data_IF_983215069771
#
_entry.id   IF_983215069771
#
_cell.length_a   1.000
_cell.length_b   1.000
_cell.length_c   1.000
_cell.angle_alpha   90.00
_cell.angle_beta   90.00
_cell.angle_gamma   90.00
#
_symmetry.space_group_name_H-M   'P 1'
#
loop_
_entity.id
_entity.type
_entity.pdbx_description
1 polymer ?
#
# COMPACT_ATOMS: atom_id res chain seq x y z
N UNK A 1 -25.06 -31.62 3.50
CA UNK A 1 -24.55 -30.51 3.04
C UNK A 1 -25.57 -29.50 3.16
N UNK A 2 -26.59 -29.34 3.90
CA UNK A 2 -27.92 -28.11 4.05
C UNK A 2 -27.30 -28.08 5.19
N UNK A 3 -26.99 -28.32 6.60
CA UNK A 3 -26.16 -27.49 7.67
C UNK A 3 -25.18 -26.73 7.36
N UNK A 4 -24.06 -27.22 6.41
CA UNK A 4 -22.84 -26.24 5.80
C UNK A 4 -23.48 -24.92 5.15
N UNK A 5 -24.80 -25.74 4.28
CA UNK A 5 -25.39 -23.85 3.20
C UNK A 5 -25.57 -22.72 4.10
N UNK A 6 -26.63 -23.82 5.27
CA UNK A 6 -27.44 -23.05 6.43
C UNK A 6 -26.21 -21.86 6.92
N UNK A 7 -24.86 -23.01 7.61
CA UNK A 7 -24.02 -21.95 8.28
C UNK A 7 -23.46 -20.93 7.22
N UNK A 8 -23.27 -21.12 6.21
CA UNK A 8 -22.42 -20.07 4.99
C UNK A 8 -22.98 -19.50 4.38
N UNK A 9 -24.39 -19.52 4.52
CA UNK A 9 -25.25 -17.96 3.87
C UNK A 9 -25.19 -16.85 4.64
N UNK A 10 -24.74 -16.41 5.82
CA UNK A 10 -24.65 -15.32 6.13
C UNK A 10 -23.44 -14.56 5.61
N UNK A 11 -22.06 -15.83 5.23
CA UNK A 11 -21.11 -15.02 4.87
C UNK A 11 -21.01 -14.51 3.15
N UNK A 12 -21.56 -15.62 2.51
CA UNK A 12 -22.15 -15.50 1.25
C UNK A 12 -22.96 -14.07 1.31
N UNK A 13 -23.75 -14.02 1.73
CA UNK A 13 -25.01 -12.66 1.39
C UNK A 13 -23.48 -11.80 1.70
N UNK A 14 -22.54 -11.65 2.73
CA UNK A 14 -21.73 -10.14 3.12
C UNK A 14 -21.03 -9.87 1.94
N UNK A 15 -20.18 -11.17 1.48
CA UNK A 15 -19.54 -11.17 0.37
C UNK A 15 -20.42 -10.40 -0.91
N UNK A 16 -21.25 -10.90 -1.05
CA UNK A 16 -22.43 -10.17 -2.25
C UNK A 16 -22.94 -8.68 -1.68
N UNK A 17 -23.15 -8.37 -0.99
CA UNK A 17 -23.25 -7.33 -0.57
C UNK A 17 -22.05 -6.06 -0.29
N UNK A 18 -20.81 -6.47 -0.04
CA UNK A 18 -19.80 -5.89 -0.97
C UNK A 18 -19.34 -5.94 -2.29
N UNK A 19 -19.63 -6.61 -3.22
CA UNK A 19 -19.72 -6.51 -4.59
C UNK A 19 -20.72 -5.34 -4.99
N UNK A 20 -22.26 -5.90 -4.55
CA UNK A 20 -23.01 -4.52 -4.78
C UNK A 20 -22.72 -3.15 -4.67
N UNK A 21 -22.36 -3.08 -2.75
CA UNK A 21 -21.55 -1.82 -2.44
C UNK A 21 -20.50 -1.23 -3.23
N UNK A 22 -19.39 -1.94 -4.11
CA UNK A 22 -18.25 -1.46 -4.39
C UNK A 22 -19.23 -0.97 -6.17
N UNK A 23 -19.63 -1.69 -6.73
CA UNK A 23 -20.48 -1.29 -7.95
C UNK A 23 -21.26 0.23 -7.72
N UNK A 24 -22.19 0.49 -6.86
CA UNK A 24 -22.52 1.33 -6.30
C UNK A 24 -21.64 2.61 -5.95
N UNK A 25 -20.58 2.07 -5.31
CA UNK A 25 -19.94 3.22 -5.24
C UNK A 25 -19.30 3.96 -6.61
N UNK A 26 -18.74 3.10 -7.25
CA UNK A 26 -18.51 3.09 -9.08
C UNK A 26 -19.58 3.43 -10.04
N UNK A 27 -20.71 3.23 -9.38
CA UNK A 27 -21.65 3.12 -10.65
C UNK A 27 -21.67 4.32 -11.93
N UNK A 28 -21.55 5.75 -11.24
CA UNK A 28 -21.29 6.76 -12.07
C UNK A 28 -19.96 5.92 -13.28
N UNK A 29 -18.98 6.52 -12.70
CA UNK A 29 -18.00 6.03 -13.58
C UNK A 29 -17.57 4.57 -14.46
N UNK A 30 -18.66 3.70 -14.03
CA UNK A 30 -18.76 2.54 -14.83
C UNK A 30 -19.90 2.86 -15.83
N UNK A 31 -20.63 3.21 -15.56
CA UNK A 31 -21.99 3.84 -16.65
C UNK A 31 -21.87 4.80 -17.51
N UNK A 32 -20.79 5.41 -17.48
CA UNK A 32 -20.50 6.38 -18.40
C UNK A 32 -18.92 5.31 -19.07
N UNK A 33 -18.64 4.51 -19.04
CA UNK A 33 -17.37 3.76 -19.70
C UNK A 33 -16.03 4.39 -19.21
N UNK A 34 -16.02 5.44 -18.54
CA UNK A 34 -14.88 5.99 -18.20
C UNK A 34 -13.79 4.94 -17.20
N UNK A 35 -12.89 5.56 -17.66
CA UNK A 35 -11.73 4.38 -17.31
C UNK A 35 -11.08 5.07 -15.79
N UNK A 36 -10.71 5.08 -15.27
CA UNK A 36 -9.91 5.79 -13.93
C UNK A 36 -8.49 5.44 -14.34
N UNK A 37 -7.93 6.85 -14.86
CA UNK A 37 -6.59 6.82 -15.28
C UNK A 37 -5.90 7.39 -13.89
N UNK A 38 -5.22 7.23 -12.89
CA UNK A 38 -3.59 7.81 -12.27
C UNK A 38 -3.03 7.75 -13.01
N UNK A 39 -1.77 8.96 -12.85
CA UNK A 39 -0.78 9.61 -13.75
C UNK A 39 -0.03 8.01 -14.05
N UNK A 40 0.59 7.34 -12.70
CA UNK A 40 1.57 5.98 -12.81
C UNK A 40 0.90 5.01 -13.48
N UNK A 41 -0.59 5.11 -13.84
CA UNK A 41 -0.90 3.68 -14.35
C UNK A 41 -0.67 3.95 -15.77
N UNK A 42 -1.11 5.10 -15.85
CA UNK A 42 -1.21 5.66 -17.67
C UNK A 42 0.68 5.66 -18.09
N UNK A 43 1.50 6.15 -17.06
CA UNK A 43 2.73 5.72 -17.18
C UNK A 43 3.50 4.90 -17.44
N UNK A 44 2.94 3.57 -16.95
CA UNK A 44 3.13 1.70 -16.76
C UNK A 44 2.64 1.69 -17.93
N UNK A 45 1.28 1.66 -18.56
CA UNK A 45 0.86 1.11 -19.76
C UNK A 45 1.76 1.46 -21.23
N UNK A 46 2.32 2.98 -20.72
CA UNK A 46 3.17 3.49 -22.13
C UNK A 46 4.11 3.20 -22.69
N UNK A 47 5.36 2.33 -20.59
CA UNK A 47 6.23 1.89 -20.70
C UNK A 47 6.51 0.47 -20.69
N UNK A 48 5.01 -0.45 -20.59
CA UNK A 48 5.01 -1.98 -20.80
C UNK A 48 4.58 -1.92 -22.39
N UNK A 49 3.95 -0.93 -23.61
CA UNK A 49 3.17 -1.04 -24.76
C UNK A 49 4.28 -1.56 -25.44
N UNK A 50 5.62 -2.06 -25.40
CA UNK A 50 6.62 -1.85 -26.70
C UNK A 50 6.25 -3.32 -26.33
N UNK A 51 6.88 -3.96 -25.06
CA UNK A 51 7.09 -5.66 -24.59
C UNK A 51 5.39 -6.19 -25.61
N UNK A 52 4.33 -5.37 -25.17
CA UNK A 52 2.66 -5.73 -25.95
C UNK A 52 2.72 -5.71 -27.20
N UNK A 53 3.81 -4.66 -27.80
CA UNK A 53 3.48 -5.00 -29.72
C UNK A 53 4.61 -5.97 -29.58
N UNK A 54 5.55 -6.15 -29.03
CA UNK A 54 6.33 -7.47 -29.56
C UNK A 54 5.81 -8.94 -29.29
N UNK A 55 4.92 -9.11 -28.18
CA UNK A 55 4.15 -10.14 -28.07
C UNK A 55 2.72 -10.14 -29.04
N UNK A 56 2.08 -9.64 -29.23
CA UNK A 56 1.16 -9.24 -30.63
C UNK A 56 1.72 -9.60 -31.19
N UNK A 57 3.44 -9.34 -32.51
CA UNK A 57 3.68 -9.68 -33.49
C UNK A 57 4.29 -11.03 -33.23
N UNK A 58 5.02 -11.68 -32.19
CA UNK A 58 6.13 -12.72 -32.34
C UNK A 58 5.24 -13.82 -31.75
N UNK A 59 4.29 -13.73 -30.90
CA UNK A 59 3.81 -14.64 -29.74
C UNK A 59 4.58 -15.01 -29.00
N UNK A 60 5.63 -14.13 -28.59
CA UNK A 60 7.04 -14.54 -27.83
C UNK A 60 6.58 -13.49 -26.55
N UNK A 61 7.55 -13.91 -25.12
CA UNK A 61 7.45 -12.86 -24.20
C UNK A 61 8.60 -12.15 -23.80
N UNK A 62 8.74 -10.76 -24.47
CA UNK A 62 10.21 -10.08 -24.19
C UNK A 62 10.31 -9.72 -22.61
N UNK A 63 11.71 -9.56 -22.04
CA UNK A 63 11.56 -9.21 -21.01
C UNK A 63 12.61 -7.90 -20.95
N UNK A 64 12.98 -7.30 -21.85
CA UNK A 64 13.61 -6.21 -21.99
C UNK A 64 12.76 -4.90 -23.12
N UNK A 65 12.99 -3.70 -23.04
CA UNK A 65 12.29 -2.79 -23.81
C UNK A 65 13.06 -1.84 -23.99
N UNK A 66 13.24 -1.20 -25.38
CA UNK A 66 13.99 -0.17 -26.21
C UNK A 66 13.61 1.32 -25.67
N UNK A 67 12.41 1.32 -25.62
CA UNK A 67 11.18 2.47 -25.21
C UNK A 67 11.94 3.55 -23.95
N UNK A 68 12.61 3.19 -23.08
CA UNK A 68 13.39 3.86 -21.69
C UNK A 68 14.79 4.08 -21.59
N UNK A 69 15.92 4.67 -21.31
CA UNK A 69 16.97 4.84 -21.57
C UNK A 69 17.99 4.06 -22.32
N UNK A 70 17.83 3.86 -23.58
CA UNK A 70 18.35 3.06 -24.58
C UNK A 70 18.34 1.68 -24.25
N UNK A 71 17.18 1.21 -23.73
CA UNK A 71 17.14 -0.06 -22.87
C UNK A 71 17.26 -0.42 -21.82
N UNK A 72 16.41 -1.17 -21.47
CA UNK A 72 16.27 -1.55 -19.74
C UNK A 72 15.40 -3.04 -20.03
N UNK A 73 15.29 -3.73 -18.92
CA UNK A 73 15.01 -4.92 -18.59
C UNK A 73 13.77 -4.70 -18.02
N UNK A 74 12.41 -5.21 -18.21
CA UNK A 74 10.93 -4.74 -17.83
C UNK A 74 10.60 -5.24 -16.59
N UNK A 75 12.01 -5.64 -15.96
CA UNK A 75 11.62 -6.43 -14.40
C UNK A 75 10.52 -6.13 -13.36
N UNK A 76 10.70 -4.65 -13.69
CA UNK A 76 10.03 -4.02 -12.91
C UNK A 76 8.76 -2.60 -13.01
N UNK A 77 8.83 -2.80 -14.73
CA UNK A 77 7.47 -2.53 -15.65
C UNK A 77 6.16 -3.07 -15.77
N UNK A 78 6.62 -4.44 -16.53
CA UNK A 78 5.46 -5.45 -16.61
C UNK A 78 6.42 -6.78 -16.48
N UNK A 79 6.40 -7.23 -15.53
CA UNK A 79 6.93 -8.46 -15.11
C UNK A 79 6.21 -9.33 -16.05
N UNK A 80 7.02 -10.64 -16.09
CA UNK A 80 6.04 -11.56 -17.07
C UNK A 80 6.53 -12.90 -16.92
N UNK A 81 5.65 -13.54 -16.05
CA UNK A 81 6.73 -14.90 -15.66
C UNK A 81 5.61 -16.03 -15.57
N UNK A 82 5.82 -17.04 -16.19
CA UNK A 82 4.98 -18.49 -16.13
C UNK A 82 4.51 -18.33 -14.86
N UNK A 83 4.63 -18.79 -13.40
CA UNK A 83 4.11 -18.49 -12.12
C UNK A 83 3.01 -17.69 -12.17
N UNK A 84 3.02 -16.35 -12.54
CA UNK A 84 2.70 -15.15 -12.50
C UNK A 84 1.04 -15.45 -13.02
N UNK A 85 0.98 -16.17 -14.45
CA UNK A 85 0.08 -16.15 -15.04
C UNK A 85 -1.16 -16.80 -14.25
N UNK A 86 -0.85 -18.05 -13.66
CA UNK A 86 -1.90 -18.82 -12.48
C UNK A 86 -1.62 -18.10 -11.56
N UNK A 87 -1.02 -17.41 -10.39
CA UNK A 87 -1.62 -16.63 -9.62
C UNK A 87 -2.22 -15.47 -9.78
N UNK A 88 -2.08 -14.31 -11.47
CA UNK A 88 -3.19 -13.52 -12.10
C UNK A 88 -4.42 -14.13 -11.65
N UNK A 89 -4.78 -15.33 -12.40
CA UNK A 89 -5.69 -16.29 -12.74
C UNK A 89 -6.51 -16.52 -11.35
N UNK A 90 -5.52 -16.55 -10.19
CA UNK A 90 -6.17 -17.01 -9.29
C UNK A 90 -7.04 -15.64 -8.34
N UNK A 91 -6.32 -14.66 -8.57
CA UNK A 91 -6.40 -13.21 -8.03
C UNK A 91 -7.45 -12.42 -8.88
N UNK A 92 -7.75 -13.26 -10.09
CA UNK A 92 -8.68 -12.66 -10.77
C UNK A 92 -10.16 -13.54 -10.72
N UNK A 93 -10.10 -14.83 -10.19
CA UNK A 93 -11.05 -15.33 -9.30
C UNK A 93 -11.53 -15.18 -8.01
N UNK A 94 -10.95 -14.65 -7.43
CA UNK A 94 -10.91 -14.48 -6.35
C UNK A 94 -11.83 -12.84 -6.25
N UNK A 95 -11.44 -12.48 -6.94
CA UNK A 95 -11.71 -10.62 -7.46
C UNK A 95 -12.99 -11.07 -8.43
N UNK A 96 -14.01 -12.11 -8.06
CA UNK A 96 -15.29 -12.16 -8.69
C UNK A 96 -15.07 -11.72 -10.11
N UNK A 97 -13.86 -11.88 -10.57
CA UNK A 97 -14.12 -11.55 -12.46
C UNK A 97 -14.50 -9.98 -12.90
N UNK A 98 -13.77 -9.52 -11.09
CA UNK A 98 -14.01 -8.01 -11.47
C UNK A 98 -12.97 -7.28 -12.04
N UNK A 99 -12.86 -5.73 -12.63
CA UNK A 99 -11.57 -5.00 -12.90
C UNK A 99 -11.22 -3.51 -12.62
N UNK A 100 -10.08 -2.98 -12.80
CA UNK A 100 -10.11 -1.69 -12.04
C UNK A 100 -10.41 -0.97 -10.51
N UNK A 101 -10.85 -0.39 -10.51
CA UNK A 101 -11.12 0.36 -9.01
C UNK A 101 -11.97 -0.43 -8.20
N UNK A 102 -13.19 -1.17 -8.81
CA UNK A 102 -14.65 -2.49 -8.32
C UNK A 102 -13.63 -3.13 -7.70
N UNK A 103 -12.79 -3.93 -8.49
CA UNK A 103 -11.53 -4.99 -8.11
C UNK A 103 -11.54 -4.84 -6.79
N UNK A 104 -10.75 -3.50 -6.99
CA UNK A 104 -9.76 -2.69 -5.53
C UNK A 104 -10.74 -3.06 -4.33
N UNK A 105 -11.85 -2.06 -4.53
CA UNK A 105 -12.51 -1.56 -2.90
C UNK A 105 -13.26 -3.10 -2.45
N UNK A 106 -13.51 -3.87 -3.54
CA UNK A 106 -14.10 -4.87 -3.21
C UNK A 106 -12.99 -6.15 -2.08
N UNK A 107 -11.64 -6.19 -3.02
CA UNK A 107 -10.42 -7.08 -1.78
C UNK A 107 -10.62 -6.12 -0.58
N UNK A 108 -10.17 -4.83 -0.63
CA UNK A 108 -10.27 -4.46 0.63
C UNK A 108 -11.41 -4.18 1.60
N UNK A 109 -12.27 -4.71 1.28
CA UNK A 109 -13.90 -5.28 1.75
C UNK A 109 -13.39 -7.04 2.43
N UNK A 110 -13.43 -7.89 1.16
CA UNK A 110 -13.19 -9.15 1.39
C UNK A 110 -12.02 -9.33 2.07
N UNK A 111 -10.91 -9.10 1.99
CA UNK A 111 -9.26 -9.72 2.72
C UNK A 111 -9.65 -8.84 4.09
N UNK A 112 -9.91 -8.11 4.34
CA UNK A 112 -10.25 -7.28 5.92
C UNK A 112 -11.74 -8.45 6.71
N UNK A 113 -12.31 -9.02 5.51
CA UNK A 113 -13.43 -9.61 6.02
C UNK A 113 -13.01 -10.99 6.77
N UNK A 114 -12.21 -11.78 5.50
CA UNK A 114 -11.60 -13.11 6.16
C UNK A 114 -10.62 -13.30 7.28
N UNK A 115 -9.65 -12.00 6.95
CA UNK A 115 -9.40 -11.25 8.71
C UNK A 115 -10.00 -11.49 9.84
N UNK A 116 -11.40 -10.83 10.19
CA UNK A 116 -11.94 -10.23 11.02
C UNK A 116 -12.93 -12.20 11.39
N UNK A 117 -13.15 -12.98 9.84
CA UNK A 117 -13.67 -14.01 10.89
C UNK A 117 -12.60 -14.97 10.57
N UNK A 118 -11.45 -14.72 10.75
CA UNK A 118 -10.48 -15.82 11.37
C UNK A 118 -10.39 -15.44 12.72
N UNK A 119 -10.88 -14.28 13.05
CA UNK A 119 -11.07 -14.10 14.49
C UNK A 119 -12.54 -14.41 14.90
N UNK A 120 -12.81 -15.33 14.52
CA UNK A 120 -14.53 -15.83 14.78
C UNK A 120 -15.54 -14.57 15.32
N UNK A 121 -15.40 -13.50 14.91
CA UNK A 121 -16.38 -12.61 15.07
C UNK A 121 -17.44 -12.71 14.58
N UNK A 122 -18.36 -12.03 14.78
CA UNK A 122 -19.70 -12.75 13.95
C UNK A 122 -19.84 -11.80 12.77
N UNK A 123 -20.24 -12.27 11.28
CA UNK A 123 -20.63 -11.98 9.83
C UNK A 123 -20.82 -9.90 10.43
N UNK A 124 -22.11 -9.89 10.70
CA UNK A 124 -22.38 -8.50 10.66
C UNK A 124 -20.85 -7.52 11.41
N UNK A 125 -20.48 -7.84 12.60
CA UNK A 125 -19.41 -7.08 12.92
C UNK A 125 -18.20 -7.04 11.78
N UNK A 126 -17.74 -7.89 11.78
CA UNK A 126 -16.80 -8.37 10.57
C UNK A 126 -17.16 -7.79 9.24
N UNK A 127 -18.00 -7.54 8.83
CA UNK A 127 -18.83 -6.68 7.58
C UNK A 127 -18.36 -5.07 7.79
N UNK A 128 -19.17 -4.83 9.23
CA UNK A 128 -18.77 -3.34 9.41
C UNK A 128 -17.29 -3.00 9.74
N UNK A 129 -16.03 -3.70 10.29
CA UNK A 129 -14.94 -3.99 10.29
C UNK A 129 -14.28 -3.29 8.94
N UNK A 130 -14.69 -4.37 8.28
CA UNK A 130 -14.35 -4.55 6.81
C UNK A 130 -14.68 -3.30 5.79
N UNK A 131 -15.62 -2.12 6.17
CA UNK A 131 -16.34 -1.27 5.95
C UNK A 131 -15.39 -0.36 6.49
N UNK A 132 -15.25 0.36 7.50
CA UNK A 132 -14.38 0.98 7.94
C UNK A 132 -12.94 0.91 7.64
N UNK A 133 -12.34 -0.23 7.22
CA UNK A 133 -11.24 -0.45 6.99
C UNK A 133 -11.20 -0.01 5.31
N UNK A 134 -11.90 0.04 4.83
CA UNK A 134 -11.87 -0.09 3.44
C UNK A 134 -12.45 1.13 2.66
N UNK A 135 -13.03 2.08 3.46
CA UNK A 135 -13.42 3.05 3.32
C UNK A 135 -12.63 4.33 4.08
N UNK A 136 -11.05 3.51 4.37
CA UNK A 136 -10.14 4.94 4.88
C UNK A 136 -9.78 5.81 3.09
N UNK A 137 -9.93 6.95 3.80
CA UNK A 137 -9.48 7.69 2.53
C UNK A 137 -7.79 7.38 1.78
N UNK A 138 -6.62 6.51 2.47
CA UNK A 138 -5.55 6.48 2.30
C UNK A 138 -5.72 5.53 0.81
N UNK A 139 -6.77 4.15 1.19
CA UNK A 139 -7.10 3.49 0.36
C UNK A 139 -7.11 4.25 -1.39
N UNK A 140 -8.17 5.30 -1.25
CA UNK A 140 -9.22 6.04 -2.88
C UNK A 140 -7.90 6.58 -2.98
N UNK A 141 -6.74 7.34 -2.16
CA UNK A 141 -5.81 8.25 -2.88
C UNK A 141 -4.68 7.39 -3.35
N UNK A 142 -4.58 6.76 -3.03
CA UNK A 142 -3.40 5.55 -3.73
C UNK A 142 -4.22 5.00 -5.03
N UNK A 143 -5.57 4.94 -5.31
CA UNK A 143 -6.16 4.34 -6.48
C UNK A 143 -6.16 5.72 -7.00
N UNK A 144 -6.59 6.95 -7.15
CA UNK A 144 -6.61 7.72 -7.65
C UNK A 144 -5.07 8.47 -8.15
N UNK A 145 -3.91 8.33 -7.49
CA UNK A 145 -2.45 8.24 -7.80
C UNK A 145 -1.79 7.49 -8.88
N UNK A 146 -2.63 6.15 -9.15
CA UNK A 146 -2.44 5.28 -9.78
C UNK A 146 -1.53 4.42 -9.38
N UNK A 147 -1.31 4.17 -8.09
CA UNK A 147 0.09 2.96 -7.34
C UNK A 147 -0.92 1.34 -7.18
N UNK A 148 -1.06 1.18 -8.93
CA UNK A 148 -2.01 -0.17 -8.26
C UNK A 148 -0.98 -1.43 -7.88
N UNK A 149 0.43 -1.36 -8.15
CA UNK A 149 0.96 -2.19 -6.98
C UNK A 149 0.79 -2.66 -5.35
N UNK A 150 0.68 -1.27 -5.65
CA UNK A 150 0.16 -1.13 -4.02
C UNK A 150 -1.15 -1.42 -3.54
N UNK A 151 -1.74 -0.65 -4.31
CA UNK A 151 -3.36 -1.24 -4.11
C UNK A 151 -3.45 -2.38 -4.07
N UNK A 152 -2.71 -3.47 -4.73
CA UNK A 152 -3.07 -4.68 -5.12
C UNK A 152 -2.30 -5.82 -3.84
N UNK A 153 -1.48 -4.97 -3.37
CA UNK A 153 -0.62 -5.57 -2.16
C UNK A 153 -1.03 -5.11 -0.68
N UNK A 154 -1.56 -4.42 -1.03
CA UNK A 154 -2.18 -3.90 0.47
C UNK A 154 -3.75 -4.94 0.24
N UNK A 155 -4.55 -4.76 -0.82
CA UNK A 155 -5.84 -5.99 -0.17
C UNK A 155 -5.34 -7.12 -0.09
N UNK A 156 -4.12 -7.79 -0.50
CA UNK A 156 -3.64 -8.92 -0.10
C UNK A 156 -3.22 -9.36 1.33
N UNK A 157 -2.26 -8.12 2.29
CA UNK A 157 -2.01 -8.17 3.68
C UNK A 157 -3.18 -8.88 4.66
N UNK A 158 -4.55 -8.06 4.51
CA UNK A 158 -5.26 -8.83 5.67
C UNK A 158 -5.38 -10.09 5.66
N UNK A 159 -5.73 -10.77 4.22
CA UNK A 159 -5.97 -12.23 4.48
C UNK A 159 -4.42 -13.06 4.89
N UNK A 160 -3.75 -12.86 4.37
CA UNK A 160 -2.01 -12.69 4.99
C UNK A 160 -2.04 -13.40 6.16
N UNK A 161 -2.58 -11.99 7.21
CA UNK A 161 -2.70 -11.75 8.53
C UNK A 161 -3.21 -13.23 9.26
N UNK A 162 -4.72 -13.52 8.01
CA UNK A 162 -5.93 -14.14 8.64
C UNK A 162 -5.36 -15.68 8.95
N UNK A 163 -4.48 -15.66 7.50
CA UNK A 163 -3.19 -17.01 7.37
C UNK A 163 -2.80 -17.37 9.04
N UNK A 164 -2.09 -16.53 8.99
CA UNK A 164 -1.07 -16.12 10.69
C UNK A 164 -2.31 -16.92 11.80
N UNK A 165 -3.22 -16.21 12.19
CA UNK A 165 -4.41 -16.34 12.78
C UNK A 165 -4.86 -17.64 12.75
N UNK A 166 -5.33 -18.08 11.47
CA UNK A 166 -6.01 -19.45 11.63
C UNK A 166 -4.61 -20.79 12.39
N UNK A 167 -3.41 -20.20 12.12
CA UNK A 167 -2.53 -21.17 12.55
C UNK A 167 -2.41 -21.02 14.02
N UNK A 168 -2.02 -20.11 13.98
CA UNK A 168 -2.27 -19.99 15.98
C UNK A 168 -3.29 -20.26 16.46
N UNK A 169 -4.75 -20.15 15.91
CA UNK A 169 -5.84 -21.43 16.54
C UNK A 169 -5.93 -22.64 16.11
N UNK A 170 -4.43 -23.38 15.98
CA UNK A 170 -4.60 -24.72 15.99
C UNK A 170 -5.25 -25.68 14.03
N UNK A 171 -5.16 -24.58 13.68
CA UNK A 171 -5.56 -24.91 11.89
C UNK A 171 -4.36 -24.82 11.02
N UNK A 172 -3.23 -25.56 11.65
CA UNK A 172 -1.68 -25.05 11.21
C UNK A 172 -2.19 -25.60 9.43
N UNK A 173 -3.09 -26.28 8.87
CA UNK A 173 -2.78 -26.56 7.41
C UNK A 173 -3.37 -25.35 6.61
N UNK A 174 -4.38 -25.10 6.95
CA UNK A 174 -4.99 -23.94 6.59
C UNK A 174 -4.43 -22.53 7.22
N UNK A 175 -3.65 -22.12 7.66
CA UNK A 175 -2.95 -21.29 8.33
C UNK A 175 -1.69 -21.46 7.45
N UNK A 176 -0.89 -22.17 7.11
CA UNK A 176 0.00 -22.92 5.71
C UNK A 176 -1.02 -22.09 3.98
N UNK A 177 -1.80 -22.60 4.53
CA UNK A 177 -2.19 -22.85 3.01
C UNK A 177 -2.62 -21.27 2.16
N UNK A 178 -3.36 -20.81 3.24
CA UNK A 178 -3.95 -19.50 3.36
C UNK A 178 -2.29 -18.18 3.04
N UNK A 179 -1.45 -18.54 3.92
CA UNK A 179 -0.60 -17.76 4.15
C UNK A 179 0.34 -18.04 2.30
N UNK A 180 0.56 -19.10 2.17
CA UNK A 180 1.27 -19.17 1.44
C UNK A 180 0.30 -18.45 0.13
N UNK A 181 -0.71 -18.68 0.00
CA UNK A 181 -1.57 -18.04 -1.63
C UNK A 181 -1.43 -16.25 -1.15
N UNK A 182 -1.79 -15.62 -0.08
CA UNK A 182 -1.91 -14.42 0.02
C UNK A 182 -0.43 -13.83 -0.33
N UNK A 183 0.45 -14.61 0.42
CA UNK A 183 1.94 -14.12 0.33
C UNK A 183 2.21 -13.97 -0.85
N UNK A 184 2.03 -15.33 -1.84
CA UNK A 184 2.11 -15.66 -3.54
C UNK A 184 1.42 -14.33 -4.31
N UNK A 185 0.61 -13.79 -4.02
CA UNK A 185 -0.30 -12.93 -4.70
C UNK A 185 -0.07 -11.46 -4.60
N UNK A 186 0.38 -11.44 -3.09
CA UNK A 186 0.81 -9.85 -2.28
C UNK A 186 2.62 -9.74 -3.12
N UNK A 187 3.03 -10.72 -3.20
CA UNK A 187 4.39 -10.18 -3.70
C UNK A 187 4.10 -10.32 -5.37
N UNK A 188 3.21 -10.83 -6.07
CA UNK A 188 3.24 -10.65 -8.01
C UNK A 188 2.38 -9.56 -7.71
N UNK A 189 1.97 -8.79 -6.92
CA UNK A 189 1.86 -7.53 -7.00
C UNK A 189 2.90 -6.34 -7.05
N UNK A 190 4.54 -6.75 -7.01
CA UNK A 190 5.39 -6.51 -7.57
C UNK A 190 5.68 -5.29 -6.56
N UNK A 191 4.80 -4.92 -5.47
CA UNK A 191 5.25 -3.61 -4.37
C UNK A 191 5.84 -4.40 -2.99
N UNK A 192 7.11 -4.90 -3.18
CA UNK A 192 7.87 -5.27 -2.46
C UNK A 192 8.29 -4.65 -1.13
N UNK A 193 8.54 -3.20 -0.98
CA UNK A 193 8.51 -2.49 0.05
C UNK A 193 7.42 -2.14 0.95
N UNK A 194 6.39 -2.59 0.53
CA UNK A 194 4.77 -2.73 1.83
C UNK A 194 5.19 -4.24 1.76
N UNK A 195 5.50 -4.95 1.58
CA UNK A 195 5.10 -6.78 1.94
C UNK A 195 6.25 -6.62 3.17
N UNK A 196 7.57 -5.88 2.85
CA UNK A 196 8.34 -5.58 3.75
C UNK A 196 8.19 -5.25 5.12
N UNK A 197 7.24 -4.30 5.07
CA UNK A 197 6.83 -3.21 6.00
C UNK A 197 5.73 -4.02 6.73
N UNK A 198 4.95 -4.57 6.34
CA UNK A 198 3.94 -5.73 6.78
C UNK A 198 4.63 -7.10 7.47
N UNK A 199 5.64 -7.39 7.13
CA UNK A 199 6.43 -8.79 7.43
C UNK A 199 6.59 -8.25 9.03
N UNK A 200 7.09 -7.12 9.76
CA UNK A 200 7.35 -6.48 10.72
C UNK A 200 6.12 -6.67 11.64
N UNK A 201 5.09 -6.16 11.33
CA UNK A 201 3.60 -6.23 11.88
C UNK A 201 3.56 -7.37 12.35
N UNK A 202 3.56 -8.24 11.36
CA UNK A 202 3.55 -10.00 11.30
C UNK A 202 4.05 -10.44 12.21
N UNK A 203 5.56 -10.47 12.14
CA UNK A 203 6.50 -10.51 13.68
C UNK A 203 6.09 -9.99 14.94
N UNK A 204 5.25 -9.04 15.10
CA UNK A 204 5.08 -8.13 16.22
C UNK A 204 3.66 -8.95 16.61
N UNK A 205 3.08 -9.39 15.89
CA UNK A 205 1.51 -10.42 16.18
C UNK A 205 2.07 -11.71 16.73
N UNK A 206 3.18 -12.33 15.78
CA UNK A 206 3.83 -13.85 16.24
C UNK A 206 4.09 -13.75 17.55
N UNK A 207 5.19 -12.54 18.04
CA UNK A 207 5.67 -12.24 19.30
C UNK A 207 4.46 -12.21 20.64
N UNK A 208 3.41 -11.57 20.27
CA UNK A 208 2.38 -11.38 20.75
C UNK A 208 1.68 -12.56 21.26
N UNK A 209 1.32 -13.83 20.01
CA UNK A 209 1.24 -15.34 20.72
C UNK A 209 2.04 -16.02 20.93
N UNK A 210 3.46 -15.63 21.13
CA UNK A 210 4.50 -15.96 21.85
C UNK A 210 4.22 -16.01 23.43
N UNK A 211 4.55 -14.61 23.92
CA UNK A 211 4.14 -14.18 24.82
C UNK A 211 2.99 -14.72 25.27
N UNK A 212 2.02 -14.87 24.61
CA UNK A 212 0.62 -15.96 25.25
C UNK A 212 0.57 -17.32 25.67
N UNK A 213 1.39 -17.90 24.79
CA UNK A 213 2.04 -19.29 24.92
C UNK A 213 2.74 -19.47 25.79
N UNK A 214 3.76 -18.39 26.27
CA UNK A 214 4.48 -18.59 26.91
C UNK A 214 3.62 -18.55 28.68
N UNK A 215 2.88 -17.71 28.53
CA UNK A 215 1.91 -17.62 29.60
C UNK A 215 0.69 -18.82 30.18
N UNK A 216 0.21 -19.60 28.96
CA UNK A 216 -0.26 -20.25 29.02
C UNK A 216 0.27 -21.77 28.90
N UNK A 217 1.79 -21.88 28.61
CA UNK A 217 2.67 -23.06 28.71
C UNK A 217 2.05 -23.54 27.67
N UNK A 218 2.05 -22.88 26.34
CA UNK A 218 1.75 -23.47 24.94
C UNK A 218 2.66 -23.70 23.90
N UNK A 219 3.91 -23.21 24.51
CA UNK A 219 4.98 -23.17 23.06
C UNK A 219 4.65 -24.22 22.34
N UNK A 220 4.99 -25.49 22.81
CA UNK A 220 5.05 -26.58 21.26
C UNK A 220 4.11 -26.13 20.50
N UNK A 221 2.61 -25.72 20.94
CA UNK A 221 1.77 -25.41 19.78
C UNK A 221 1.51 -23.84 18.98
N UNK A 222 2.21 -22.76 19.71
CA UNK A 222 2.89 -21.51 19.31
C UNK A 222 4.32 -21.83 18.38
N UNK A 223 5.18 -23.20 17.93
CA UNK A 223 6.26 -23.32 17.18
C UNK A 223 5.86 -24.13 16.17
N UNK A 224 4.63 -24.79 16.24
CA UNK A 224 3.90 -26.02 15.10
C UNK A 224 3.41 -24.42 14.04
N UNK A 225 2.48 -23.75 14.98
CA UNK A 225 1.99 -22.48 14.68
C UNK A 225 3.19 -21.50 13.25
N UNK A 226 3.92 -21.07 14.09
CA UNK A 226 4.94 -20.69 13.41
C UNK A 226 5.94 -21.08 12.62
N UNK A 227 5.87 -22.01 12.69
CA UNK A 227 6.50 -23.28 11.74
C UNK A 227 5.37 -23.55 10.23
N UNK A 228 3.83 -23.47 10.50
CA UNK A 228 3.33 -23.54 9.39
C UNK A 228 3.12 -21.97 8.55
N UNK A 229 3.31 -21.26 9.74
CA UNK A 229 3.47 -19.79 8.76
C UNK A 229 4.37 -19.47 8.01
N UNK A 230 5.71 -19.75 8.80
CA UNK A 230 7.36 -19.46 7.89
C UNK A 230 7.20 -20.75 6.62
N UNK A 231 6.81 -21.65 6.73
CA UNK A 231 6.65 -22.77 5.42
C UNK A 231 5.45 -21.90 4.56
N UNK A 232 4.44 -21.29 5.46
CA UNK A 232 3.04 -21.02 3.80
C UNK A 232 3.99 -19.73 3.04
N UNK A 233 4.71 -18.80 4.13
CA UNK A 233 5.43 -17.65 3.44
C UNK A 233 6.75 -17.94 2.90
N UNK A 234 7.33 -19.38 2.90
CA UNK A 234 7.97 -19.18 1.93
C UNK A 234 8.05 -19.88 0.96
N UNK A 235 6.63 -20.58 0.94
CA UNK A 235 6.36 -20.90 -0.43
C UNK A 235 5.30 -20.25 -1.37
N UNK A 236 5.20 -18.92 -0.94
CA UNK A 236 4.96 -17.49 -1.52
C UNK A 236 5.49 -16.39 -2.07
N UNK A 237 6.87 -16.61 -1.74
CA UNK A 237 8.12 -16.33 -1.50
C UNK A 237 8.48 -17.01 -3.09
N UNK A 238 8.59 -18.51 -3.10
CA UNK A 238 9.33 -19.25 -3.79
C UNK A 238 8.54 -19.11 -5.08
N UNK A 239 6.87 -18.78 -5.39
CA UNK A 239 6.23 -19.13 -6.51
C UNK A 239 6.79 -17.81 -7.26
N UNK A 240 7.32 -16.92 -6.18
CA UNK A 240 7.67 -15.48 -7.56
C UNK A 240 9.29 -15.20 -7.58
N UNK A 241 9.81 -16.61 -7.16
CA UNK A 241 11.40 -16.33 -7.19
C UNK A 241 12.06 -15.66 -8.37
N UNK A 242 11.94 -16.06 -9.54
CA UNK A 242 12.36 -15.84 -11.06
C UNK A 242 12.06 -13.66 -10.82
N UNK A 243 10.91 -13.53 -10.51
CA UNK A 243 10.75 -12.05 -10.70
C UNK A 243 11.74 -11.87 -9.66
N UNK A 244 11.65 -12.37 -8.17
CA UNK A 244 12.83 -11.55 -6.80
C UNK A 244 13.89 -11.61 -7.29
N UNK A 245 14.75 -12.51 -8.04
CA UNK A 245 16.19 -13.32 -8.36
C UNK A 245 16.46 -11.90 -9.82
N UNK A 246 15.97 -11.49 -10.92
CA UNK A 246 16.25 -10.78 -11.49
C UNK A 246 15.83 -9.20 -11.52
N UNK A 247 15.12 -9.11 -10.05
CA UNK A 247 15.34 -7.86 -10.02
C UNK A 247 16.05 -7.44 -8.44
N UNK A 248 16.72 -8.14 -7.81
CA UNK A 248 17.98 -8.35 -7.10
C UNK A 248 18.98 -8.10 -7.23
N UNK A 249 18.85 -9.44 -8.68
CA UNK A 249 20.20 -8.81 -9.81
C UNK A 249 20.56 -7.37 -10.59
N UNK A 250 19.37 -7.52 -10.66
CA UNK A 250 19.28 -5.73 -11.64
C UNK A 250 19.69 -4.73 -10.54
N UNK A 251 19.05 -4.86 -9.21
CA UNK A 251 18.57 -3.24 -8.57
C UNK A 251 20.16 -3.09 -8.32
N UNK A 252 21.71 -3.86 -8.66
CA UNK A 252 22.62 -2.95 -8.39
C UNK A 252 23.17 -1.98 -9.61
N UNK A 253 22.84 -2.59 -10.92
CA UNK A 253 22.50 -1.82 -11.92
C UNK A 253 22.01 -0.29 -12.22
N UNK A 254 20.83 0.19 -11.08
CA UNK A 254 19.86 1.04 -11.25
C UNK A 254 20.55 1.97 -9.80
N UNK A 255 19.67 3.18 -9.78
CA UNK A 255 19.75 4.03 -8.74
C UNK A 255 20.27 3.73 -7.64
N UNK A 256 19.96 2.76 -7.13
CA UNK A 256 20.15 1.78 -6.14
C UNK A 256 21.30 1.46 -5.52
N UNK A 257 22.17 1.03 -7.08
CA UNK A 257 23.83 0.39 -6.47
C UNK A 257 24.38 1.31 -6.77
N UNK A 258 25.66 1.37 -6.85
CA UNK A 258 27.01 2.13 -6.58
C UNK A 258 27.23 2.41 -8.05
N UNK A 259 27.44 3.50 -7.42
CA UNK A 259 28.07 4.67 -9.09
C UNK A 259 29.18 4.57 -9.81
N UNK A 260 28.71 3.92 -11.08
CA UNK A 260 30.19 3.41 -12.59
C UNK A 260 30.85 4.89 -12.87
N UNK A 261 30.34 6.10 -12.17
CA UNK A 261 30.34 7.36 -12.72
C UNK A 261 32.64 7.57 -11.33
N UNK A 262 33.20 7.16 -11.75
CA UNK A 262 34.14 7.85 -10.57
C UNK A 262 34.16 9.19 -10.59
N UNK A 263 34.01 10.00 -9.34
CA UNK A 263 33.65 11.73 -9.20
C UNK A 263 35.39 11.89 -9.37
N UNK A 264 35.50 12.65 -10.04
CA UNK A 264 37.12 13.67 -9.85
C UNK A 264 37.54 13.64 -8.82
N UNK A 265 38.71 13.24 -8.38
CA UNK A 265 38.85 13.37 -6.73
C UNK A 265 38.89 15.08 -6.49
N UNK A 266 37.91 15.14 -5.10
CA UNK A 266 37.99 16.56 -4.69
C UNK A 266 39.18 17.10 -4.86
N UNK A 267 39.03 18.52 -4.98
CA UNK A 267 40.41 19.49 -5.09
C UNK A 267 41.04 19.51 -4.06
N UNK A 268 42.13 19.45 -4.00
CA UNK A 268 42.85 19.99 -2.25
C UNK A 268 42.15 20.87 -1.51
N UNK A 269 41.66 20.24 -0.23
CA UNK A 269 40.91 21.56 0.15
C UNK A 269 39.19 21.54 0.18
N UNK A 270 38.08 21.23 -0.40
CA UNK A 270 37.02 20.64 -0.58
C UNK A 270 37.00 19.54 0.85
N UNK A 271 36.11 19.95 1.36
CA UNK A 271 35.00 19.30 2.00
C UNK A 271 34.57 17.90 1.03
N UNK A 272 35.06 16.27 1.16
CA UNK A 272 34.30 15.70 0.59
C UNK A 272 32.88 15.68 0.64
N UNK A 273 32.17 16.33 -0.24
CA UNK A 273 31.14 15.55 -0.38
C UNK A 273 30.45 14.18 -0.24
N UNK A 274 30.21 13.55 1.02
CA UNK A 274 29.79 12.49 1.28
C UNK A 274 28.31 11.57 0.33
N UNK A 275 29.15 11.84 -1.02
CA UNK A 275 28.00 11.29 -2.17
C UNK A 275 28.28 9.45 -1.59
N UNK A 276 27.32 8.94 -1.02
CA UNK A 276 27.98 7.67 -0.66
C UNK A 276 27.87 6.84 -1.43
N UNK A 277 28.44 6.07 -1.27
CA UNK A 277 29.63 4.64 -2.34
C UNK A 277 28.18 3.60 -3.19
N UNK A 278 27.17 3.85 -2.65
CA UNK A 278 26.16 3.28 -3.10
C UNK A 278 24.85 3.65 -1.94
N UNK A 279 23.62 3.19 -2.66
CA UNK A 279 22.43 3.68 -2.14
C UNK A 279 21.45 4.65 -2.45
N UNK A 280 20.30 5.40 -1.88
CA UNK A 280 19.80 6.53 -2.59
C UNK A 280 20.28 7.55 -1.34
N UNK A 281 20.15 8.46 -1.65
CA UNK A 281 20.54 9.89 -0.88
C UNK A 281 19.54 10.14 0.48
N UNK A 282 20.37 10.82 1.38
CA UNK A 282 19.02 10.44 2.72
C UNK A 282 18.35 11.66 2.21
N UNK A 283 18.27 12.52 1.90
CA UNK A 283 17.71 13.59 1.66
C UNK A 283 16.26 13.38 0.63
N UNK A 284 16.56 12.01 -0.16
CA UNK A 284 15.33 12.11 -1.41
C UNK A 284 14.83 10.93 -0.73
N UNK A 285 15.45 9.84 0.20
CA UNK A 285 15.02 8.62 1.16
C UNK A 285 14.05 9.41 2.23
N UNK A 286 13.71 10.77 2.91
CA UNK A 286 13.14 11.27 3.39
C UNK A 286 12.11 12.79 3.13
N UNK A 287 12.33 12.73 1.68
CA UNK A 287 11.58 13.70 1.32
C UNK A 287 10.16 13.80 1.12
N UNK A 288 9.35 12.19 1.38
CA UNK A 288 8.12 12.49 2.09
C UNK A 288 7.67 12.02 3.07
N UNK A 289 8.23 12.54 4.11
CA UNK A 289 8.27 12.81 5.60
C UNK A 289 7.51 13.52 6.29
N UNK A 290 6.39 12.62 6.57
CA UNK A 290 5.13 13.05 7.49
C UNK A 290 5.25 14.26 8.40
N UNK A 291 4.53 14.98 8.41
CA UNK A 291 5.24 16.68 9.71
C UNK A 291 4.68 16.00 10.97
N UNK A 292 5.12 16.41 12.01
CA UNK A 292 4.55 15.43 13.26
C UNK A 292 3.21 15.80 13.64
N UNK A 293 2.52 17.00 13.18
CA UNK A 293 1.39 17.86 13.83
C UNK A 293 0.73 17.63 12.18
N UNK A 294 1.13 16.76 11.10
CA UNK A 294 -0.06 16.66 10.33
C UNK A 294 -0.23 14.64 10.67
N UNK A 295 0.22 14.42 11.95
CA UNK A 295 -0.57 13.14 12.08
C UNK A 295 -1.56 13.24 12.67
N UNK A 296 -2.41 14.67 12.74
CA UNK A 296 -3.95 15.16 13.49
C UNK A 296 -4.35 14.31 12.46
N UNK A 297 -3.93 14.62 11.03
CA UNK A 297 -4.95 14.39 9.54
C UNK A 297 -5.37 12.84 9.74
N UNK A 298 -5.25 12.00 10.53
CA UNK A 298 -5.76 10.80 11.06
C UNK A 298 -7.02 10.74 11.84
N UNK A 299 -7.45 11.83 12.46
CA UNK A 299 -8.50 12.15 13.39
C UNK A 299 -9.39 13.16 12.69
N UNK A 300 -8.60 13.90 12.43
CA UNK A 300 -9.33 15.07 11.65
C UNK A 300 -8.98 15.39 10.53
N UNK A 301 -10.46 15.64 9.68
CA UNK A 301 -9.94 15.20 8.12
C UNK A 301 -9.79 17.14 7.63
N UNK A 302 -8.74 16.79 6.89
CA UNK A 302 -8.30 18.19 6.30
C UNK A 302 -7.31 18.83 6.78
N UNK A 303 -6.63 18.24 8.42
CA UNK A 303 -6.14 19.12 8.85
C UNK A 303 -4.84 19.87 8.44
N UNK A 304 -4.15 19.40 7.68
CA UNK A 304 -3.32 19.77 6.38
C UNK A 304 -4.07 20.26 5.06
N UNK A 305 -5.15 20.44 5.41
CA UNK A 305 -6.08 20.98 3.75
C UNK A 305 -6.13 19.55 2.60
N UNK A 306 -6.23 20.17 1.05
CA UNK A 306 -6.84 18.91 0.55
C UNK A 306 -5.22 18.41 -0.32
N UNK A 307 -5.63 17.92 -1.29
CA UNK A 307 -4.43 17.55 -2.31
C UNK A 307 -3.63 18.92 -2.77
N UNK A 308 -2.50 18.20 -3.57
CA UNK A 308 -1.68 19.25 -3.79
C UNK A 308 -1.87 19.72 -5.48
N UNK A 309 -3.26 20.09 -5.34
CA UNK A 309 -3.51 21.02 -6.21
C UNK A 309 -3.74 22.41 -6.25
N UNK A 310 -4.32 23.43 -7.11
CA UNK A 310 -4.83 24.68 -6.87
C UNK A 310 -6.09 24.80 -6.09
N UNK A 311 -6.46 25.61 -5.26
CA UNK A 311 -7.74 26.21 -4.69
C UNK A 311 -8.99 26.22 -5.80
N UNK A 312 -8.30 26.65 -6.93
CA UNK A 312 -8.95 26.78 -8.40
C UNK A 312 -9.19 25.73 -8.96
N UNK A 313 -9.06 24.80 -8.87
CA UNK A 313 -9.38 23.88 -9.40
C UNK A 313 -10.41 22.52 -8.89
N UNK A 314 -11.01 23.59 -7.77
CA UNK A 314 -12.32 23.41 -7.15
C UNK A 314 -13.84 23.27 -8.03
N UNK A 315 -14.49 22.30 -8.05
CA UNK A 315 -15.82 22.71 -8.62
C UNK A 315 -16.30 23.72 -8.16
N UNK A 316 -16.03 23.91 -6.69
CA UNK A 316 -17.24 25.00 -5.88
C UNK A 316 -16.01 26.29 -5.29
N UNK A 317 -15.21 26.52 -6.29
CA UNK A 317 -14.05 27.54 -5.99
C UNK A 317 -14.84 29.10 -5.72
N UNK A 318 -15.99 29.25 -6.75
CA UNK A 318 -16.64 31.12 -7.05
C UNK A 318 -17.59 31.02 -5.53
N UNK A 319 -17.81 29.86 -5.29
CA UNK A 319 -18.55 29.65 -3.71
C UNK A 319 -17.66 29.80 -2.77
N UNK A 320 -16.80 30.27 -2.50
CA UNK A 320 -16.30 30.46 -1.09
C UNK A 320 -16.34 32.02 -0.46
N UNK A 321 -16.36 31.74 0.47
CA UNK A 321 -16.05 33.39 1.23
C UNK A 321 -14.41 33.83 1.04
N UNK A 322 -14.73 34.99 0.46
CA UNK A 322 -13.47 35.80 -0.26
C UNK A 322 -12.74 34.98 -1.26
N UNK A 323 -13.85 34.94 -2.53
CA UNK A 323 -12.89 34.31 -3.63
C UNK A 323 -12.88 35.47 -4.61
N UNK A 324 -13.12 36.76 -4.64
CA UNK A 324 -13.16 37.90 -5.66
C UNK A 324 -11.84 38.51 -5.03
N UNK A 325 -11.67 38.15 -3.65
CA UNK A 325 -10.20 38.97 -2.79
C UNK A 325 -9.22 38.21 -3.59
N UNK A 326 -8.88 36.66 -3.29
CA UNK A 326 -8.23 35.48 -3.43
C UNK A 326 -8.16 35.66 -4.93
N UNK A 327 -8.82 36.19 -5.97
CA UNK A 327 -8.97 35.90 -7.27
C UNK A 327 -8.23 37.28 -7.81
N UNK A 328 -8.63 38.34 -6.95
CA UNK A 328 -7.84 39.72 -7.70
C UNK A 328 -6.13 39.63 -7.59
N UNK A 329 -6.23 38.95 -5.86
CA UNK A 329 -4.87 38.65 -5.47
C UNK A 329 -3.77 37.62 -6.48
N UNK A 330 -4.38 36.53 -6.75
CA UNK A 330 -4.00 35.96 -7.59
C UNK A 330 -3.68 36.39 -9.39
N UNK A 331 -4.36 37.00 -9.57
CA UNK A 331 -4.24 37.67 -10.93
C UNK A 331 -3.34 39.06 -10.81
N UNK A 332 -2.74 39.43 -9.69
CA UNK A 332 -2.60 40.61 -9.22
C UNK A 332 -0.45 39.88 -9.77
N UNK A 333 -0.52 38.59 -9.33
CA UNK A 333 0.74 38.13 -9.02
C UNK A 333 1.03 36.96 -9.93
N UNK A 334 0.07 36.59 -10.91
CA UNK A 334 0.06 36.22 -12.10
C UNK A 334 0.96 36.94 -13.27
N UNK A 335 0.28 38.55 -13.15
CA UNK A 335 0.44 39.07 -13.83
C UNK A 335 1.87 40.12 -13.69
N UNK A 336 2.35 40.34 -12.37
CA UNK A 336 3.40 40.29 -11.78
C UNK A 336 4.51 39.07 -11.98
N UNK A 337 4.45 37.85 -12.77
CA UNK A 337 5.19 36.91 -12.55
C UNK A 337 5.03 37.05 -14.49
N UNK A 338 4.50 37.78 -15.19
CA UNK A 338 4.78 37.95 -16.49
C UNK A 338 3.89 37.26 -17.62
N UNK A 339 3.17 36.48 -16.65
CA UNK A 339 1.83 35.65 -17.50
C UNK A 339 2.13 34.31 -17.73
N UNK A 340 3.41 33.66 -17.17
CA UNK A 340 3.81 32.74 -17.14
C UNK A 340 4.00 31.56 -16.07
N UNK A 341 3.01 30.30 -15.78
CA UNK A 341 2.88 29.71 -14.68
C UNK A 341 1.51 29.32 -15.04
N UNK A 342 1.07 28.13 -15.07
CA UNK A 342 0.48 27.07 -14.54
C UNK A 342 -0.20 26.79 -13.38
N UNK A 343 0.79 27.29 -12.37
CA UNK A 343 1.07 27.25 -10.48
C UNK A 343 0.77 28.29 -10.33
N UNK A 344 0.46 29.18 -9.31
CA UNK A 344 0.59 29.92 -8.65
C UNK A 344 1.31 29.81 -7.44
N UNK A 345 2.14 30.15 -6.97
CA UNK A 345 2.79 29.73 -5.46
C UNK A 345 1.49 30.39 -4.62
N UNK A 346 1.17 29.22 -3.61
CA UNK A 346 0.14 29.46 -2.01
C UNK A 346 -1.19 29.43 -2.74
N UNK A 347 -1.11 28.77 -3.62
CA UNK A 347 -2.85 28.47 -4.12
C UNK A 347 -3.08 27.23 -3.85
N UNK A 348 -2.18 26.17 -3.41
CA UNK A 348 -2.25 24.65 -2.92
C UNK A 348 -3.41 24.48 -2.16
N UNK A 349 -4.23 23.69 -1.87
CA UNK A 349 -4.96 23.04 -1.53
C UNK A 349 -4.47 22.52 0.19
N UNK A 350 -2.94 21.85 -0.16
CA UNK A 350 -2.40 21.37 0.84
C UNK A 350 -1.22 22.44 1.47
N UNK A 351 -0.76 22.28 2.57
CA UNK A 351 0.52 23.00 3.42
C UNK A 351 0.99 22.40 4.49
N UNK A 352 0.93 20.86 3.76
CA UNK A 352 2.01 19.75 5.17
C UNK A 352 3.08 20.18 4.52
N UNK A 353 3.85 18.93 4.86
CA UNK A 353 4.94 18.82 4.88
C UNK A 353 5.48 18.17 3.84
N UNK A 354 5.33 17.14 2.74
CA UNK A 354 5.25 16.31 2.03
C UNK A 354 5.32 17.07 0.44
N UNK A 355 6.52 17.08 -0.25
CA UNK A 355 6.59 17.76 -1.44
C UNK A 355 5.35 17.72 -1.87
N UNK A 356 4.39 16.97 -2.46
CA UNK A 356 3.00 16.49 -3.12
C UNK A 356 2.26 15.26 -1.85
N UNK A 357 0.89 15.61 -1.72
CA UNK A 357 -0.19 14.64 -1.87
C UNK A 357 -1.65 14.87 -3.06
N UNK A 358 -2.29 13.54 -3.09
CA UNK A 358 -3.61 13.21 -3.52
C UNK A 358 -4.36 13.41 -3.02
N UNK A 359 -4.49 13.70 -1.74
CA UNK A 359 -5.47 14.05 -0.26
C UNK A 359 -4.86 13.52 0.99
N UNK A 360 -5.50 14.03 1.68
CA UNK A 360 -5.92 13.87 3.37
C UNK A 360 -5.70 12.23 3.47
N UNK A 361 -5.02 12.14 4.04
CA UNK A 361 -5.18 10.44 5.04
C UNK A 361 -5.97 10.32 6.42
N UNK A 362 -7.17 10.22 6.23
CA UNK A 362 -7.89 10.04 7.02
C UNK A 362 -8.28 8.69 7.45
N UNK A 363 -8.31 8.03 8.78
CA UNK A 363 -8.61 7.16 9.21
C UNK A 363 -9.89 7.15 9.60
N UNK A 364 -10.50 7.73 10.37
CA UNK A 364 -11.25 8.16 10.68
C UNK A 364 -11.76 8.45 12.27
N UNK A 365 -12.47 9.40 12.91
CA UNK A 365 -12.05 9.86 14.31
C UNK A 365 -12.94 8.59 15.18
N UNK A 366 -13.96 7.96 14.68
CA UNK A 366 -14.32 6.92 14.89
C UNK A 366 -13.36 5.35 15.07
N UNK A 367 -12.99 5.09 14.07
CA UNK A 367 -11.74 4.38 14.31
C UNK A 367 -10.82 4.47 15.14
N UNK A 368 -10.05 5.76 15.20
CA UNK A 368 -9.31 6.35 16.36
C UNK A 368 -9.59 6.09 17.66
N UNK A 369 -10.75 6.47 17.86
CA UNK A 369 -11.58 6.39 19.43
C UNK A 369 -11.80 4.54 19.65
N UNK A 370 -12.29 4.22 19.10
CA UNK A 370 -12.23 2.61 19.43
C UNK A 370 -10.94 1.90 19.37
N UNK A 371 -9.98 2.10 18.49
CA UNK A 371 -8.83 1.76 18.51
C UNK A 371 -8.18 2.24 20.42
N UNK A 372 -8.62 3.10 20.82
CA UNK A 372 -8.12 3.68 22.25
C UNK A 372 -8.89 3.24 23.06
N UNK A 373 -10.21 2.84 23.28
CA UNK A 373 -11.21 2.05 23.86
C UNK A 373 -10.49 0.34 24.11
N UNK A 374 -10.22 0.23 22.74
CA UNK A 374 -9.80 -0.92 22.52
C UNK A 374 -8.66 -1.71 23.13
N UNK A 375 -7.35 -0.44 23.22
CA UNK A 375 -6.54 -0.51 24.25
C UNK A 375 -6.65 -0.89 26.58
N UNK A 376 -8.14 -0.59 26.66
CA UNK A 376 -8.41 -0.56 27.78
C UNK A 376 -9.40 -1.69 28.21
N UNK A 377 -10.43 -1.95 27.04
CA UNK A 377 -11.36 -3.44 26.61
C UNK A 377 -10.85 -4.46 26.68
N UNK A 378 -9.96 -4.50 25.24
CA UNK A 378 -9.41 -5.70 25.17
C UNK A 378 -8.25 -6.30 26.20
N UNK A 379 -8.28 -7.77 26.35
CA UNK A 379 -7.42 -8.35 26.69
C UNK A 379 -6.31 -9.07 26.35
N UNK A 380 -5.09 -9.72 26.88
CA UNK A 380 -4.59 -9.92 26.06
C UNK A 380 -3.16 -9.38 25.55
N UNK A 381 -2.31 -10.14 25.28
CA UNK A 381 -1.05 -9.37 24.63
C UNK A 381 -0.97 -8.56 23.10
N UNK A 382 -1.59 -9.33 22.42
CA UNK A 382 -1.78 -8.72 21.21
C UNK A 382 -2.28 -7.50 20.95
N UNK A 383 -2.76 -6.65 22.08
CA UNK A 383 -3.40 -5.03 21.52
C UNK A 383 -1.73 -4.69 22.21
N UNK A 384 -0.72 -4.59 23.14
CA UNK A 384 0.21 -4.05 22.96
C UNK A 384 1.30 -4.34 21.81
N UNK A 385 0.80 -5.88 21.12
CA UNK A 385 2.00 -5.97 20.00
C UNK A 385 1.22 -4.93 18.95
N UNK A 386 -0.20 -4.69 18.81
CA UNK A 386 -0.67 -3.29 17.74
C UNK A 386 -0.53 -2.25 18.10
N UNK A 387 -1.10 -1.86 19.72
CA UNK A 387 -0.21 -0.40 19.79
C UNK A 387 1.21 -0.23 19.22
N UNK A 388 2.06 -1.00 20.03
CA UNK A 388 3.80 -0.98 19.55
C UNK A 388 3.96 -0.17 17.93
N UNK A 389 3.59 -1.49 16.99
CA UNK A 389 3.68 -1.39 15.80
C UNK A 389 3.21 -0.10 15.23
N UNK A 390 1.87 0.67 15.96
CA UNK A 390 0.97 1.69 15.35
C UNK A 390 2.13 2.65 15.72
N UNK A 391 2.37 3.05 17.27
CA UNK A 391 3.26 3.70 17.56
C UNK A 391 4.92 3.73 16.22
N UNK A 392 5.07 2.74 16.53
CA UNK A 392 6.38 2.58 15.54
C UNK A 392 6.48 3.05 14.12
N UNK A 393 5.01 2.63 13.43
CA UNK A 393 4.50 3.35 12.23
C UNK A 393 4.69 4.75 12.41
N UNK A 394 4.00 5.44 13.32
CA UNK A 394 3.74 6.89 13.19
C UNK A 394 5.53 7.38 13.11
N UNK A 395 6.31 7.06 14.17
CA UNK A 395 7.37 7.64 14.28
C UNK A 395 8.52 7.29 13.17
N UNK A 396 8.22 6.00 12.00
CA UNK A 396 8.59 5.95 10.87
C UNK A 396 8.00 7.30 9.82
N UNK A 397 7.26 6.98 10.09
CA UNK A 397 6.27 8.18 8.91
C UNK A 397 6.74 9.71 9.31
N UNK A 398 7.08 10.04 10.23
CA UNK A 398 8.02 11.20 10.56
C UNK A 398 9.54 10.96 9.82
N UNK A 399 10.14 10.47 9.60
CA UNK A 399 11.32 10.66 8.80
C UNK A 399 12.38 11.41 8.74
N UNK A 400 11.97 12.34 8.39
CA UNK A 400 13.37 13.93 8.75
C UNK A 400 13.02 14.12 9.84
N UNK A 401 12.16 14.45 10.29
CA UNK A 401 11.23 14.90 11.62
C UNK A 401 12.05 14.23 13.10
N UNK A 402 12.37 12.94 12.85
CA UNK A 402 13.71 12.28 14.13
C UNK A 402 14.22 11.36 13.33
N UNK A 403 15.25 12.17 12.70
CA UNK A 403 16.26 11.68 12.04
C UNK A 403 17.11 10.56 12.59
N UNK A 404 17.66 10.44 14.39
CA UNK A 404 18.09 9.08 15.20
C UNK A 404 17.62 7.88 14.79
N UNK A 405 16.06 8.04 14.61
CA UNK A 405 15.62 6.57 14.53
C UNK A 405 15.32 6.30 12.97
N UNK A 406 16.01 7.52 11.89
CA UNK A 406 15.65 7.34 10.57
C UNK A 406 17.30 6.71 10.38
N UNK A 407 18.09 7.21 10.91
CA UNK A 407 19.31 6.87 10.73
C UNK A 407 19.64 5.47 11.22
N UNK A 408 19.40 4.75 11.90
CA UNK A 408 19.56 3.53 12.80
C UNK A 408 19.06 2.99 11.02
N UNK A 409 17.80 2.74 10.82
CA UNK A 409 17.49 2.07 9.90
C UNK A 409 18.22 2.30 8.12
N UNK A 410 18.58 3.55 8.17
CA UNK A 410 19.58 3.95 6.82
C UNK A 410 20.77 2.89 6.71
N UNK A 411 21.22 3.06 8.24
CA UNK A 411 22.87 2.84 8.43
C UNK A 411 23.03 1.03 8.55
N UNK A 412 21.66 0.45 9.02
CA UNK A 412 21.52 -1.04 9.49
C UNK A 412 20.87 -1.61 8.91
#
# INVERSE_FOLDING_TARGET
>A
MQNFIRKSWPDVLVVLGFLVLSLVYFFTPLSQGLVLGGHDTVAGMGQGHEQELFNQATGETTRWTNSLFSGMPTYQISPSYGPSHLLGRIGWVLGLFTTGPLRYVFFYLFGFYLLMRSLSLRPAISALGSMLWAFSSYFFIIIAAGHIWKVNTLGYIPPTIAGLVLAYRGKYLWGCLVTALFTALQILSNHIQMSYYFAFLMGFICLAYGVDAVLKHQLKAWGKATAAIVLGGLLGIAANLPNLYHTYEYTQYSLRGPSELSAPAPAAGAEASSRPTGGLDRDYITAWSYGIDETMTLLIPMYKGGGSTSIFDRDDVESLDGFDDLNQHCGALYQAMGGQGGYLPGTSQYWGEQPMTVGPVYVGAIVCFLFVLGLFVVRGPLKWALLFATVLSLLFSWGRNIMPLTDFFIDH
#
